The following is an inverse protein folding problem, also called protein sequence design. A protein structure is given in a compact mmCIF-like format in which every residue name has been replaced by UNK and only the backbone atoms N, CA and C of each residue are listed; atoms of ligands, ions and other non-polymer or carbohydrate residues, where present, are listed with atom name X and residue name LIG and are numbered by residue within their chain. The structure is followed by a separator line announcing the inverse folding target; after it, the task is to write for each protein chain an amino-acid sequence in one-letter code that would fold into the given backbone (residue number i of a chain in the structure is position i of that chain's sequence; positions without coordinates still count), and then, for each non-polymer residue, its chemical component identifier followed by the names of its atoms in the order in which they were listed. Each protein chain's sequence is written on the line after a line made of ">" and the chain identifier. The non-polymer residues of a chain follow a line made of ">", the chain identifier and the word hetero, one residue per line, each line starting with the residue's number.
data_IF_328911665006
#
_entry.id   IF_328911665006
#
_cell.length_a   1.000
_cell.length_b   1.000
_cell.length_c   1.000
_cell.angle_alpha   90.00
_cell.angle_beta   90.00
_cell.angle_gamma   90.00
#
_symmetry.space_group_name_H-M   'P 1'
#
loop_
_entity.id
_entity.type
_entity.pdbx_description
1 polymer ?
#
# COMPACT_ATOMS: atom_id res chain seq x y z
N UNK A 1 8.97 17.91 18.58
CA UNK A 1 8.30 16.73 18.75
C UNK A 1 7.97 15.46 17.93
N UNK A 2 6.88 15.87 17.13
CA UNK A 2 6.59 14.20 16.29
C UNK A 2 7.62 13.52 15.63
N UNK A 3 8.33 14.25 14.64
CA UNK A 3 9.38 13.46 14.23
C UNK A 3 10.49 13.13 15.28
N UNK A 4 11.18 13.40 15.96
CA UNK A 4 11.80 12.96 16.98
C UNK A 4 11.08 11.67 17.40
N UNK A 5 9.85 11.74 17.99
CA UNK A 5 9.06 10.75 18.64
C UNK A 5 9.03 9.59 17.45
N UNK A 6 8.81 9.86 15.87
CA UNK A 6 8.88 8.73 15.42
C UNK A 6 10.53 8.31 14.54
N UNK A 7 11.51 9.02 15.35
CA UNK A 7 12.68 8.59 14.68
C UNK A 7 13.40 7.89 16.00
N UNK A 8 13.18 7.84 17.04
CA UNK A 8 13.59 7.61 18.40
C UNK A 8 12.70 6.30 19.41
N UNK A 9 11.96 6.50 19.43
CA UNK A 9 11.13 5.91 20.46
C UNK A 9 10.49 4.37 20.19
N UNK A 10 10.77 3.88 21.65
CA UNK A 10 10.14 2.91 22.32
C UNK A 10 8.86 2.85 22.76
N UNK A 11 9.11 2.70 23.89
CA UNK A 11 7.51 2.42 24.67
C UNK A 11 6.84 4.58 25.04
N UNK A 12 5.68 4.54 24.87
CA UNK A 12 4.83 5.41 25.40
C UNK A 12 5.82 6.48 26.18
N UNK A 13 6.14 5.57 27.37
CA UNK A 13 7.03 5.79 28.54
C UNK A 13 8.37 6.72 28.18
N UNK A 14 9.49 6.58 27.25
CA UNK A 14 10.49 6.67 26.67
C UNK A 14 9.66 7.82 26.33
N UNK A 15 8.75 7.91 25.27
CA UNK A 15 8.46 8.86 24.20
C UNK A 15 8.34 10.34 25.20
N UNK A 16 7.29 9.94 26.35
CA UNK A 16 6.76 11.26 27.26
C UNK A 16 7.65 11.65 27.98
N UNK A 17 8.23 10.91 28.61
CA UNK A 17 9.54 11.41 29.75
C UNK A 17 10.71 12.46 28.90
N UNK A 18 10.96 12.50 27.85
CA UNK A 18 11.68 13.06 26.29
C UNK A 18 10.92 14.56 26.36
N UNK A 19 9.50 14.85 26.68
CA UNK A 19 9.25 15.76 27.01
C UNK A 19 8.32 16.27 28.00
N UNK A 20 8.36 15.95 29.25
CA UNK A 20 7.92 16.11 30.64
C UNK A 20 6.16 16.14 30.43
N UNK A 21 5.31 15.24 29.72
CA UNK A 21 4.41 14.88 29.74
C UNK A 21 3.78 13.29 30.25
N UNK A 22 3.30 13.31 30.57
CA UNK A 22 2.16 11.99 31.10
C UNK A 22 2.44 11.32 30.25
N UNK A 23 2.08 10.22 29.95
CA UNK A 23 2.05 8.96 28.72
C UNK A 23 0.56 9.00 28.20
N UNK A 24 -0.67 9.36 28.95
CA UNK A 24 -1.62 9.11 28.44
C UNK A 24 -2.24 10.61 27.87
N UNK A 25 -1.85 11.58 28.21
CA UNK A 25 -2.33 13.08 27.52
C UNK A 25 -0.89 12.76 26.32
N UNK A 26 0.17 12.51 26.40
CA UNK A 26 0.79 12.50 25.21
C UNK A 26 0.23 11.94 23.86
N UNK A 27 -0.16 10.37 24.59
CA UNK A 27 -0.13 9.55 23.49
C UNK A 27 -1.99 10.26 22.59
N UNK A 28 -2.05 10.94 23.70
CA UNK A 28 -3.69 11.35 22.62
C UNK A 28 -3.17 12.57 21.81
N UNK A 29 -2.48 13.52 22.63
CA UNK A 29 -1.83 14.62 21.54
C UNK A 29 -1.19 14.12 20.50
N UNK A 30 -0.33 13.39 20.64
CA UNK A 30 0.82 12.92 19.65
C UNK A 30 -0.46 11.99 18.67
N UNK A 31 -1.54 11.37 19.09
CA UNK A 31 -2.43 10.70 17.82
C UNK A 31 -3.03 11.73 17.37
N UNK A 32 -3.74 12.90 17.62
CA UNK A 32 -4.31 14.14 16.73
C UNK A 32 -3.11 14.45 16.16
N UNK A 33 -2.16 14.77 16.50
CA UNK A 33 -1.03 15.31 15.38
C UNK A 33 -0.79 14.27 14.02
N UNK A 34 -0.91 12.99 14.70
CA UNK A 34 -0.48 11.45 13.58
C UNK A 34 -1.79 12.05 12.64
N UNK A 35 -2.93 12.34 12.87
CA UNK A 35 -4.41 12.06 12.09
C UNK A 35 -4.07 13.55 11.06
N UNK A 36 -4.21 14.54 11.96
CA UNK A 36 -3.50 15.83 10.97
C UNK A 36 -2.59 15.62 9.74
N UNK A 37 -1.55 15.16 9.86
CA UNK A 37 -0.27 14.86 9.28
C UNK A 37 -0.38 14.25 7.91
N UNK A 38 -1.89 12.86 8.75
CA UNK A 38 -2.11 11.50 7.25
C UNK A 38 -3.19 12.45 6.08
N UNK A 39 -3.80 13.42 6.90
CA UNK A 39 -4.45 13.79 5.56
C UNK A 39 -3.73 14.91 4.88
N UNK A 40 -2.64 15.63 5.61
CA UNK A 40 -2.38 16.82 4.95
C UNK A 40 -0.88 16.01 3.74
N UNK A 41 0.01 14.70 4.24
CA UNK A 41 0.42 14.03 3.56
C UNK A 41 -0.08 13.62 2.42
N UNK A 42 -1.38 12.90 2.41
CA UNK A 42 -2.14 11.87 1.96
C UNK A 42 -2.48 13.18 0.69
N UNK A 43 -3.30 14.09 1.21
CA UNK A 43 -3.34 15.12 0.32
C UNK A 43 -2.24 15.83 -0.85
N UNK A 44 -0.92 15.86 -0.10
CA UNK A 44 0.00 16.54 -0.63
C UNK A 44 0.97 15.59 -1.59
N UNK A 45 0.66 14.39 -1.53
CA UNK A 45 2.07 13.55 -1.86
C UNK A 45 0.96 12.33 -2.85
N UNK A 46 0.15 12.30 -2.28
CA UNK A 46 -1.08 11.00 -3.17
C UNK A 46 -2.02 11.90 -4.19
N UNK A 47 -2.99 12.52 -3.50
CA UNK A 47 -3.72 12.99 -4.17
C UNK A 47 -3.11 14.30 -5.65
N UNK A 48 -2.45 14.87 -4.91
CA UNK A 48 -1.97 15.73 -5.79
C UNK A 48 -1.00 15.66 -6.23
N UNK A 49 -0.10 14.33 -5.77
CA UNK A 49 0.39 13.97 -6.84
C UNK A 49 -0.19 13.78 -8.47
N UNK A 50 -0.91 12.64 -8.09
CA UNK A 50 -1.78 12.00 -9.32
C UNK A 50 -2.19 13.59 -10.01
N UNK A 51 -3.24 14.16 -9.73
CA UNK A 51 -3.23 15.58 -10.47
C UNK A 51 -2.44 16.30 -11.24
N UNK A 52 -0.80 16.16 -10.67
CA UNK A 52 0.11 16.43 -11.34
C UNK A 52 0.16 15.85 -12.64
N UNK A 53 0.12 14.60 -12.72
CA UNK A 53 0.73 13.57 -13.92
C UNK A 53 -0.60 12.65 -14.25
N UNK A 54 -1.09 13.45 -15.73
CA UNK A 54 -1.84 12.82 -16.90
C UNK A 54 -1.12 11.65 -17.96
N UNK A 55 -1.57 10.77 -18.15
CA UNK A 55 -1.14 10.02 -19.23
C UNK A 55 -0.98 10.77 -20.59
N UNK A 56 -1.68 11.82 -20.83
CA UNK A 56 -1.10 12.53 -21.57
C UNK A 56 0.28 13.28 -21.88
N UNK A 57 0.05 13.96 -20.62
CA UNK A 57 1.14 14.48 -20.51
C UNK A 57 2.69 13.44 -20.10
N UNK A 58 2.82 12.16 -19.75
CA UNK A 58 3.57 11.21 -19.37
C UNK A 58 4.24 10.71 -20.93
N UNK A 59 3.13 10.26 -21.54
CA UNK A 59 3.46 9.86 -22.81
C UNK A 59 4.33 11.00 -23.54
N UNK A 60 3.86 12.33 -23.77
CA UNK A 60 4.38 13.48 -24.44
C UNK A 60 5.95 13.41 -23.49
N UNK A 61 5.79 13.65 -22.55
CA UNK A 61 7.35 13.59 -21.89
C UNK A 61 8.54 12.22 -21.84
N UNK A 62 7.42 10.89 -22.63
CA UNK A 62 8.34 9.77 -22.60
C UNK A 62 8.79 9.21 -21.04
N UNK A 63 7.77 9.68 -20.36
CA UNK A 63 7.89 8.83 -19.00
C UNK A 63 6.63 7.96 -18.31
N UNK A 64 6.71 7.25 -19.75
CA UNK A 64 5.64 5.77 -19.22
C UNK A 64 6.68 4.98 -19.45
N UNK A 65 5.67 3.67 -18.92
CA UNK A 65 6.30 2.55 -18.54
C UNK A 65 7.06 1.76 -20.53
N UNK A 66 8.26 1.32 -20.04
CA UNK A 66 8.67 1.06 -20.81
C UNK A 66 8.61 -0.05 -22.24
N UNK A 67 8.08 -1.36 -21.53
CA UNK A 67 7.41 -2.66 -22.20
C UNK A 67 5.99 -2.10 -22.57
N UNK A 68 5.12 -1.34 -21.46
CA UNK A 68 3.67 -1.04 -21.46
C UNK A 68 3.49 0.14 -21.32
N UNK A 69 3.47 0.89 -22.60
CA UNK A 69 3.25 2.61 -22.39
C UNK A 69 1.61 2.18 -22.02
N UNK A 70 0.70 1.35 -22.14
CA UNK A 70 -0.59 1.46 -21.88
C UNK A 70 -1.00 1.40 -20.60
N UNK A 71 0.24 0.88 -19.40
CA UNK A 71 -0.15 0.49 -18.37
C UNK A 71 0.00 1.88 -17.61
N UNK A 72 -0.71 2.62 -16.98
CA UNK A 72 -1.06 4.00 -15.81
C UNK A 72 0.00 3.46 -14.74
N UNK A 73 0.02 2.60 -13.98
CA UNK A 73 0.53 2.18 -12.67
C UNK A 73 0.75 0.87 -12.58
N UNK A 74 1.59 0.37 -11.64
CA UNK A 74 1.96 -0.59 -10.90
C UNK A 74 1.62 -0.23 -9.67
N UNK A 75 0.55 -1.58 -9.33
CA UNK A 75 0.05 -2.20 -7.87
C UNK A 75 0.56 -3.12 -7.34
N UNK A 76 0.36 -3.10 -6.07
CA UNK A 76 1.20 -4.67 -4.94
C UNK A 76 1.06 -3.94 -3.61
N UNK A 77 0.98 -5.18 -2.94
CA UNK A 77 0.85 -5.06 -1.10
C UNK A 77 2.30 -4.79 -0.81
N UNK A 78 2.87 -4.42 0.71
CA UNK A 78 3.57 -3.82 1.64
C UNK A 78 2.67 -4.79 2.54
N UNK A 79 3.95 -5.54 2.92
CA UNK A 79 3.57 -6.03 4.90
C UNK A 79 4.51 -5.03 5.71
N UNK A 80 3.35 -4.79 6.73
CA UNK A 80 4.03 -3.62 7.65
C UNK A 80 3.81 -4.87 8.75
N UNK A 81 4.99 -5.11 10.18
CA UNK A 81 5.22 -5.70 11.14
C UNK A 81 4.34 -4.41 12.19
N UNK A 82 3.84 -5.49 12.75
CA UNK A 82 3.23 -4.94 14.18
C UNK A 82 3.19 -6.44 15.26
N UNK A 83 3.38 -5.27 16.96
CA UNK A 83 3.54 -5.80 18.01
C UNK A 83 1.92 -6.80 17.68
N UNK A 84 2.02 -8.19 18.33
CA UNK A 84 1.21 -9.31 18.40
C UNK A 84 -0.15 -8.35 19.21
N UNK A 85 -1.31 -8.71 18.24
CA UNK A 85 -2.29 -8.25 18.65
C UNK A 85 -3.12 -8.80 20.46
N UNK A 86 -3.12 -8.09 20.99
CA UNK A 86 -4.23 -8.90 21.84
C UNK A 86 -5.42 -9.16 21.33
N UNK A 87 -6.18 -10.12 22.18
CA UNK A 87 -7.33 -10.94 21.52
C UNK A 87 -6.96 -12.20 21.63
N UNK A 88 -8.21 -13.41 21.16
CA UNK A 88 -8.35 -14.38 21.50
C UNK A 88 -7.11 -15.37 20.10
N UNK A 89 -6.85 -16.41 19.92
CA UNK A 89 -6.18 -16.84 19.13
C UNK A 89 -6.46 -16.75 17.76
N UNK A 90 -8.31 -17.00 17.37
CA UNK A 90 -8.88 -16.81 16.08
C UNK A 90 -8.07 -15.39 15.55
N UNK A 91 -8.24 -14.06 16.26
CA UNK A 91 -8.63 -12.73 15.91
C UNK A 91 -7.10 -12.72 15.91
N UNK A 92 -6.08 -12.93 16.80
CA UNK A 92 -4.54 -13.10 16.37
C UNK A 92 -3.78 -13.55 15.01
N UNK A 93 -4.55 -14.93 14.99
CA UNK A 93 -4.35 -15.64 13.37
C UNK A 93 -4.66 -14.51 12.55
N UNK A 94 -5.78 -14.03 12.39
CA UNK A 94 -5.66 -12.97 10.78
C UNK A 94 -4.56 -12.05 10.47
N UNK A 95 -3.40 -11.71 11.69
CA UNK A 95 -2.68 -10.70 11.03
C UNK A 95 -0.97 -11.56 11.04
N UNK A 96 -1.23 -13.04 11.30
CA UNK A 96 0.03 -13.70 11.16
C UNK A 96 0.34 -13.92 9.73
N UNK A 97 1.81 -13.15 9.76
CA UNK A 97 2.04 -13.94 7.93
C UNK A 97 3.10 -15.35 8.36
N UNK A 98 2.57 -16.06 7.18
CA UNK A 98 3.64 -17.33 7.05
C UNK A 98 4.51 -17.02 6.06
N UNK A 99 5.17 -16.07 5.44
CA UNK A 99 6.00 -15.56 4.81
C UNK A 99 7.03 -15.31 5.71
N UNK A 100 6.50 -14.02 6.33
CA UNK A 100 8.13 -13.23 7.19
C UNK A 100 7.39 -14.19 8.84
N UNK A 101 7.25 -14.86 9.53
CA UNK A 101 6.75 -15.03 10.64
C UNK A 101 6.43 -14.18 12.02
N UNK A 102 6.27 -12.96 11.50
CA UNK A 102 5.79 -11.88 11.88
C UNK A 102 4.11 -11.65 12.23
N UNK A 103 3.88 -10.97 13.46
CA UNK A 103 2.42 -10.52 12.84
C UNK A 103 2.26 -9.13 12.11
N UNK A 104 1.32 -8.78 11.54
CA UNK A 104 1.18 -7.33 10.89
C UNK A 104 -0.11 -7.50 10.06
N UNK A 105 -0.18 -5.89 9.09
CA UNK A 105 -0.84 -5.92 8.54
C UNK A 105 -0.70 -5.76 6.69
N UNK A 106 -1.01 -5.76 5.62
CA UNK A 106 -0.57 -5.23 4.52
C UNK A 106 -1.71 -4.06 3.92
N UNK A 107 -1.05 -3.08 3.13
CA UNK A 107 -1.71 -2.61 2.33
C UNK A 107 -0.98 -2.29 1.38
N UNK A 108 -1.94 -2.46 0.30
CA UNK A 108 -2.27 -2.27 -1.31
C UNK A 108 -1.33 -0.28 -1.76
N UNK A 109 -0.49 -0.72 -2.61
CA UNK A 109 -0.03 0.86 -3.27
C UNK A 109 -0.11 0.82 -4.35
N UNK A 110 -0.52 2.23 -5.46
CA UNK A 110 -0.45 2.05 -6.47
C UNK A 110 0.74 3.09 -7.02
N UNK A 111 1.49 2.79 -7.99
CA UNK A 111 2.55 3.41 -8.22
C UNK A 111 2.60 3.84 -9.94
N UNK A 112 2.76 4.88 -10.41
CA UNK A 112 3.38 5.28 -11.48
C UNK A 112 4.37 5.53 -12.20
N UNK A 113 4.53 5.48 -13.29
CA UNK A 113 6.26 5.15 -13.96
C UNK A 113 7.14 6.17 -13.39
N UNK A 114 6.72 7.50 -12.50
CA UNK A 114 7.43 8.63 -12.02
C UNK A 114 7.85 8.31 -11.03
N UNK A 115 7.50 7.12 -10.12
CA UNK A 115 8.16 6.35 -9.24
C UNK A 115 7.42 7.32 -7.97
N UNK A 116 6.18 7.94 -8.15
CA UNK A 116 5.73 8.40 -7.06
C UNK A 116 3.77 7.48 -6.75
N UNK A 117 3.36 7.51 -5.80
CA UNK A 117 2.03 6.54 -5.82
C UNK A 117 0.97 7.64 -5.49
N UNK A 118 -0.20 6.75 -6.55
CA UNK A 118 -1.09 7.58 -6.52
C UNK A 118 -2.40 7.24 -5.53
N UNK A 119 -2.51 5.83 -5.06
CA UNK A 119 -3.38 5.03 -3.65
C UNK A 119 -2.39 4.81 -2.90
N UNK A 120 -3.01 4.56 -1.93
CA UNK A 120 -2.45 3.68 -0.99
C UNK A 120 -3.56 3.48 -0.02
N UNK A 121 -4.04 2.29 0.54
CA UNK A 121 -5.33 1.84 1.15
C UNK A 121 -4.88 1.81 2.41
N UNK A 122 -6.57 1.77 3.11
CA UNK A 122 -6.32 1.35 4.70
C UNK A 122 -5.60 -0.32 5.08
N UNK A 123 -5.26 -0.62 6.07
CA UNK A 123 -4.65 -1.48 6.69
C UNK A 123 -5.75 -2.56 7.01
N UNK A 124 -5.12 -3.92 5.79
CA UNK A 124 -6.16 -5.02 6.13
C UNK A 124 -5.12 -6.26 6.40
N UNK A 125 -5.98 -6.98 7.33
CA UNK A 125 -4.96 -8.22 8.17
C UNK A 125 -4.37 -8.67 7.24
N UNK A 126 -3.36 -9.58 7.42
CA UNK A 126 -2.17 -10.04 6.92
C UNK A 126 -2.95 -11.82 6.40
N UNK A 127 -4.04 -12.18 6.72
CA UNK A 127 -4.49 -13.08 5.98
C UNK A 127 -5.66 -13.09 5.21
N UNK A 128 -5.99 -11.62 4.31
CA UNK A 128 -6.58 -10.83 3.87
C UNK A 128 -6.20 -11.51 2.63
N UNK A 129 -7.15 -11.89 1.34
CA UNK A 129 -6.51 -12.41 -0.01
C UNK A 129 -6.08 -10.92 -0.97
N UNK A 130 -4.77 -10.89 -1.59
CA UNK A 130 -4.20 -9.66 -1.90
C UNK A 130 -5.31 -9.21 -3.27
N UNK A 131 -6.02 -9.62 -4.15
CA UNK A 131 -7.03 -9.94 -5.00
C UNK A 131 -7.98 -8.75 -3.99
N UNK A 132 -8.22 -9.49 -3.08
CA UNK A 132 -9.44 -9.02 -2.37
C UNK A 132 -9.59 -7.54 -2.15
N UNK A 133 -8.64 -7.07 -1.69
CA UNK A 133 -8.19 -5.78 -1.07
C UNK A 133 -8.26 -4.90 -2.20
N UNK A 134 -7.62 -5.15 -3.74
CA UNK A 134 -7.82 -4.56 -4.99
C UNK A 134 -9.00 -4.13 -5.06
N UNK A 135 -9.95 -5.71 -4.83
CA UNK A 135 -11.66 -5.87 -5.79
C UNK A 135 -12.41 -4.81 -4.58
N UNK A 136 -11.84 -4.70 -3.42
CA UNK A 136 -12.89 -3.77 -2.58
C UNK A 136 -12.27 -2.40 -2.64
N UNK A 137 -10.84 -2.10 -3.20
CA UNK A 137 -10.49 -0.92 -3.41
C UNK A 137 -10.97 -0.27 -5.32
N UNK A 138 -11.71 -1.40 -5.54
CA UNK A 138 -12.21 -1.13 -7.23
C UNK A 138 -12.68 0.48 -7.27
N UNK A 139 -13.20 1.60 -6.55
CA UNK A 139 -13.58 2.68 -6.96
C UNK A 139 -12.74 3.20 -7.54
N UNK A 140 -11.31 3.64 -6.44
CA UNK A 140 -9.81 4.21 -7.27
C UNK A 140 -9.49 3.50 -8.70
N UNK A 141 -9.61 1.84 -8.83
CA UNK A 141 -8.90 1.23 -9.64
C UNK A 141 -9.64 1.74 -11.20
N UNK A 142 -11.76 1.72 -11.08
CA UNK A 142 -12.40 2.15 -12.14
C UNK A 142 -12.16 3.14 -12.31
N UNK A 143 -11.80 4.67 -11.17
CA UNK A 143 -11.61 6.29 -12.24
C UNK A 143 -10.17 5.88 -12.29
N UNK A 144 -9.09 5.58 -11.68
CA UNK A 144 -8.09 5.75 -12.23
C UNK A 144 -7.46 5.36 -13.60
N UNK A 145 -8.10 3.84 -14.01
CA UNK A 145 -7.54 3.37 -15.50
C UNK A 145 -8.31 4.04 -16.54
N UNK A 146 -9.54 4.83 -16.36
CA UNK A 146 -10.64 5.48 -17.31
C UNK A 146 -9.76 6.33 -17.28
N UNK A 147 -9.19 6.71 -18.86
CA UNK A 147 -8.94 7.22 -19.81
C UNK A 147 -10.03 8.38 -20.28
N UNK A 148 -9.06 9.94 -20.16
CA UNK A 148 -9.70 11.28 -20.22
C UNK A 148 -10.56 11.51 -21.24
N UNK A 149 -10.96 11.95 -22.25
CA UNK A 149 -11.52 12.27 -23.49
C UNK A 149 -10.54 12.72 -24.39
N UNK A 150 -9.79 13.50 -24.25
CA UNK A 150 -8.40 14.07 -24.85
C UNK A 150 -7.34 12.87 -24.37
N UNK A 151 -7.50 11.84 -24.25
CA UNK A 151 -6.55 10.66 -24.20
C UNK A 151 -7.40 9.64 -25.46
N UNK A 152 -8.24 9.32 -25.33
CA UNK A 152 -9.11 8.03 -26.16
C UNK A 152 -8.20 7.65 -27.18
N UNK A 153 -7.42 9.08 -28.06
CA UNK A 153 -6.73 8.50 -29.21
C UNK A 153 -5.11 8.53 -29.68
N UNK A 154 -4.69 8.36 -27.91
CA UNK A 154 -3.55 8.11 -28.00
C UNK A 154 -3.15 6.40 -28.07
N UNK A 155 -2.32 6.00 -29.02
CA UNK A 155 -1.70 5.06 -29.31
C UNK A 155 -0.82 4.54 -28.17
N UNK A 156 -1.72 3.71 -27.73
CA UNK A 156 -0.83 3.11 -26.56
C UNK A 156 0.02 1.93 -26.40
N UNK A 157 -0.59 1.00 -27.83
CA UNK A 157 -0.12 -0.29 -28.20
C UNK A 157 -0.57 -1.48 -27.06
N UNK A 158 -1.52 -1.14 -26.87
CA UNK A 158 -2.15 -2.40 -25.70
C UNK A 158 -2.85 -3.14 -26.25
N UNK A 159 -2.55 -4.93 -25.71
CA UNK A 159 -3.28 -6.19 -25.44
C UNK A 159 -4.64 -5.70 -25.82
N UNK A 160 -5.24 -6.21 -26.26
CA UNK A 160 -7.02 -6.00 -26.60
C UNK A 160 -7.61 -4.33 -26.80
N UNK A 161 -7.24 -3.55 -27.24
CA UNK A 161 -7.09 -2.08 -27.38
C UNK A 161 -8.55 -2.37 -27.96
N UNK A 162 -9.45 -3.31 -28.52
CA UNK A 162 -10.91 -3.06 -28.85
C UNK A 162 -12.03 -3.43 -27.73
N UNK A 163 -11.29 -3.94 -26.72
CA UNK A 163 -12.02 -4.55 -25.19
C UNK A 163 -11.71 -3.12 -24.35
N UNK A 164 -10.77 -2.92 -24.41
CA UNK A 164 -10.23 -1.33 -23.44
C UNK A 164 -10.47 -0.59 -23.71
N UNK A 165 -10.39 -0.46 -24.71
CA UNK A 165 -10.44 1.14 -25.88
C UNK A 165 -10.36 2.44 -24.73
N UNK A 166 -11.62 2.46 -23.73
CA UNK A 166 -11.75 3.38 -22.78
C UNK A 166 -10.79 3.78 -21.84
N UNK A 167 -9.89 2.32 -21.20
CA UNK A 167 -8.81 2.72 -19.90
C UNK A 167 -7.60 2.00 -20.32
N UNK A 168 -7.17 2.41 -19.25
CA UNK A 168 -5.64 1.77 -18.91
C UNK A 168 -5.48 0.82 -18.60
N UNK A 169 -4.09 0.38 -18.47
CA UNK A 169 -3.94 -1.11 -18.41
C UNK A 169 -3.47 -0.62 -16.30
N UNK A 170 -3.86 -1.78 -15.87
CA UNK A 170 -2.66 -1.53 -14.72
C UNK A 170 -1.17 -3.05 -14.56
N UNK A 171 -0.57 -2.47 -14.27
CA UNK A 171 0.42 -3.45 -13.84
C UNK A 171 0.34 -4.44 -12.21
N UNK A 172 0.18 -5.39 -12.29
CA UNK A 172 -0.46 -6.37 -10.94
C UNK A 172 0.87 -7.36 -10.99
N UNK A 173 1.04 -7.94 -9.46
CA UNK A 173 1.86 -9.17 -9.33
C UNK A 173 1.02 -10.29 -9.58
N UNK A 174 1.65 -11.81 -10.21
CA UNK A 174 1.75 -13.06 -10.24
C UNK A 174 0.20 -13.67 -9.14
N UNK A 175 0.21 -13.30 -8.11
CA UNK A 175 -0.37 -13.42 -7.20
C UNK A 175 -2.14 -12.69 -7.51
N UNK A 176 -2.40 -12.23 -8.21
CA UNK A 176 -3.67 -11.60 -8.49
C UNK A 176 -4.43 -12.45 -9.40
N UNK A 177 -4.78 -13.32 -8.74
CA UNK A 177 -5.60 -14.39 -10.05
C UNK A 177 -6.29 -14.33 -10.32
N UNK A 178 -7.10 -13.65 -11.30
CA UNK A 178 -8.55 -13.43 -11.99
C UNK A 178 -8.67 -11.83 -12.24
N UNK A 179 -8.13 -11.00 -12.14
CA UNK A 179 -8.64 -9.33 -12.32
C UNK A 179 -8.43 -9.39 -13.77
N UNK A 180 -7.82 -9.56 -15.05
CA UNK A 180 -7.59 -9.93 -16.37
C UNK A 180 -9.18 -10.08 -16.92
N UNK A 181 -10.57 -10.92 -16.31
CA UNK A 181 -11.90 -10.90 -16.02
C UNK A 181 -12.25 -9.03 -16.22
N UNK A 182 -12.43 -8.50 -15.42
CA UNK A 182 -12.66 -7.50 -14.92
C UNK A 182 -12.18 -6.41 -15.17
N UNK A 183 -10.90 -6.48 -15.11
CA UNK A 183 -9.90 -5.13 -15.43
C UNK A 183 -8.95 -5.28 -16.25
N UNK A 184 -8.51 -4.60 -17.43
CA UNK A 184 -7.23 -4.28 -18.25
C UNK A 184 -5.70 -4.74 -17.08
N UNK A 185 -5.73 -5.61 -17.22
CA UNK A 185 -4.94 -5.87 -16.02
C UNK A 185 -3.27 -7.00 -16.60
N UNK A 186 -2.68 -6.35 -16.18
CA UNK A 186 -1.29 -6.89 -17.09
C UNK A 186 -0.50 -7.29 -16.19
N UNK A 187 -0.47 -9.33 -16.27
CA UNK A 187 0.22 -9.79 -15.00
C UNK A 187 1.52 -10.89 -15.59
N UNK A 188 2.31 -11.28 -14.94
CA UNK A 188 2.90 -12.39 -15.35
C UNK A 188 2.21 -13.57 -15.34
N UNK A 189 2.41 -14.57 -16.64
CA UNK A 189 1.73 -15.65 -17.05
C UNK A 189 2.17 -16.76 -15.53
N UNK A 190 1.53 -17.72 -15.36
CA UNK A 190 1.82 -18.54 -14.27
C UNK A 190 1.67 -19.71 -14.85
N UNK A 191 2.77 -20.58 -14.65
CA UNK A 191 2.74 -21.95 -14.92
C UNK A 191 1.56 -22.91 -14.49
N UNK A 192 0.94 -23.41 -14.87
CA UNK A 192 -0.16 -24.31 -14.36
C UNK A 192 0.02 -25.98 -13.64
N UNK A 193 -0.87 -26.09 -12.83
CA UNK A 193 -0.07 -27.57 -12.13
C UNK A 193 0.28 -28.72 -12.87
N UNK A 194 0.90 -29.50 -13.13
CA UNK A 194 1.16 -30.35 -13.75
C UNK A 194 1.49 -30.02 -15.58
N UNK A 195 1.27 -28.92 -15.89
CA UNK A 195 2.04 -28.40 -17.40
C UNK A 195 3.28 -28.55 -17.38
N UNK A 196 3.50 -28.68 -19.37
CA UNK A 196 4.83 -28.12 -20.03
C UNK A 196 5.38 -26.65 -19.33
N UNK A 197 6.89 -26.62 -18.94
CA UNK A 197 7.60 -25.10 -18.52
C UNK A 197 6.77 -24.16 -19.54
N UNK A 198 7.27 -23.08 -19.34
CA UNK A 198 6.15 -21.71 -19.81
C UNK A 198 7.41 -21.75 -21.28
N UNK A 199 6.47 -21.38 -22.26
CA UNK A 199 7.71 -20.66 -23.68
C UNK A 199 8.77 -20.03 -23.38
N UNK A 200 9.65 -19.44 -24.26
CA UNK A 200 11.00 -18.61 -24.18
C UNK A 200 10.01 -17.68 -24.22
N UNK A 201 9.33 -17.21 -25.30
CA UNK A 201 8.54 -16.05 -25.16
C UNK A 201 7.89 -15.67 -24.09
N UNK A 202 6.67 -16.52 -23.61
CA UNK A 202 6.06 -16.31 -22.45
C UNK A 202 6.73 -15.78 -20.97
N UNK A 203 7.79 -16.64 -21.10
CA UNK A 203 9.30 -16.25 -20.29
C UNK A 203 9.74 -14.92 -20.53
N UNK A 204 10.20 -14.23 -21.77
CA UNK A 204 10.49 -12.71 -21.89
C UNK A 204 9.28 -11.87 -21.53
N UNK A 205 8.17 -11.91 -22.04
CA UNK A 205 7.01 -11.29 -21.83
C UNK A 205 7.01 -11.35 -20.09
N UNK A 206 7.00 -12.71 -19.43
CA UNK A 206 7.04 -12.22 -17.56
C UNK A 206 8.44 -11.51 -17.36
N UNK A 207 9.33 -11.30 -17.70
CA UNK A 207 11.03 -10.65 -17.88
C UNK A 207 10.30 -9.03 -17.56
N UNK A 208 9.54 -8.51 -19.17
CA UNK A 208 9.04 -7.52 -19.21
C UNK A 208 8.17 -6.92 -18.49
N UNK A 209 7.53 -7.37 -18.02
CA UNK A 209 6.09 -7.16 -17.05
C UNK A 209 6.74 -7.22 -15.32
N UNK A 210 8.01 -7.78 -15.16
CA UNK A 210 8.44 -7.59 -14.44
C UNK A 210 9.52 -6.70 -13.69
N UNK A 211 10.23 -5.99 -14.99
CA UNK A 211 10.71 -5.02 -15.28
C UNK A 211 10.10 -3.80 -15.06
N UNK A 212 8.94 -3.89 -15.40
CA UNK A 212 8.13 -2.22 -15.63
C UNK A 212 7.29 -2.29 -14.29
N UNK A 213 6.97 -3.49 -13.59
CA UNK A 213 6.43 -3.39 -12.18
C UNK A 213 7.18 -3.28 -11.13
N UNK A 214 8.69 -3.08 -11.38
CA UNK A 214 9.95 -2.75 -10.81
C UNK A 214 9.72 -1.73 -9.53
N UNK A 215 8.93 -0.23 -10.78
CA UNK A 215 8.61 0.83 -10.00
C UNK A 215 8.27 0.45 -8.57
N UNK A 216 7.22 -0.11 -8.31
CA UNK A 216 6.50 0.00 -6.66
C UNK A 216 7.19 -1.33 -5.91
N UNK A 217 8.08 -1.96 -6.20
CA UNK A 217 8.81 -2.46 -5.51
C UNK A 217 10.17 -1.53 -4.62
N UNK A 218 10.63 -0.81 -6.26
CA UNK A 218 11.26 0.72 -5.78
C UNK A 218 10.59 1.41 -5.09
N UNK A 219 9.68 1.75 -4.98
CA UNK A 219 8.62 2.68 -3.96
C UNK A 219 9.21 2.15 -2.51
N UNK A 220 8.98 0.80 -2.59
CA UNK A 220 8.40 0.02 -0.86
C UNK A 220 10.09 -0.59 -0.74
N UNK A 221 11.17 -0.29 -1.36
CA UNK A 221 12.29 -0.22 -0.96
C UNK A 221 13.01 1.19 -0.46
N UNK A 222 12.50 2.17 -1.16
CA UNK A 222 12.33 3.48 0.04
C UNK A 222 11.70 3.85 0.51
N UNK A 223 10.33 3.41 0.85
CA UNK A 223 9.62 3.14 2.18
C UNK A 223 10.59 2.46 3.16
N UNK A 224 11.10 1.44 3.31
CA UNK A 224 12.00 0.75 4.14
C UNK A 224 13.18 1.32 4.79
N UNK A 225 13.60 2.02 3.61
CA UNK A 225 15.06 2.54 3.93
C UNK A 225 14.87 3.76 4.19
N UNK A 226 14.06 5.11 3.65
CA UNK A 226 14.09 6.12 4.42
C UNK A 226 13.31 6.03 5.95
N UNK A 227 13.06 7.30 6.48
CA UNK A 227 11.83 7.39 7.47
C UNK A 227 10.92 8.33 6.75
N UNK A 228 10.35 7.55 5.46
CA UNK A 228 9.15 8.06 4.98
C UNK A 228 7.80 8.14 6.21
N UNK A 229 7.23 9.32 6.15
CA UNK A 229 5.85 9.66 7.58
C UNK A 229 4.71 9.35 6.66
N UNK A 230 4.52 8.26 5.94
CA UNK A 230 2.95 7.67 5.83
C UNK A 230 2.41 7.39 7.22
N UNK A 231 1.63 8.54 7.49
CA UNK A 231 0.77 8.21 9.04
C UNK A 231 -0.63 7.92 8.11
N UNK A 232 -1.11 6.58 9.22
CA UNK A 232 -2.45 6.35 9.14
C UNK A 232 -3.04 5.36 10.09
N UNK A 233 -4.15 6.53 10.60
CA UNK A 233 -5.06 6.44 12.32
C UNK A 233 -6.06 6.06 12.48
N UNK A 234 -5.81 4.49 13.14
CA UNK A 234 -7.33 3.53 13.33
C UNK A 234 -7.64 4.34 14.29
N UNK A 235 -9.07 4.44 14.64
CA UNK A 235 -9.96 5.11 15.50
C UNK A 235 -10.95 3.69 15.86
N UNK A 236 -10.04 3.71 16.99
CA UNK A 236 -10.78 2.06 18.11
C UNK A 236 -10.60 1.82 19.17
N UNK A 237 -11.04 2.55 19.40
CA UNK A 237 -11.22 2.79 21.38
C UNK A 237 -12.06 1.34 21.71
N UNK A 238 -11.91 0.35 22.60
CA UNK A 238 -12.69 -0.53 23.42
C UNK A 238 -12.58 0.13 25.00
N UNK A 239 -13.60 0.45 25.63
CA UNK A 239 -13.38 0.68 26.97
C UNK A 239 -13.75 -0.85 27.65
N UNK A 240 -13.48 -1.21 28.60
CA UNK A 240 -14.27 -2.04 29.42
C UNK A 240 -14.11 -1.48 31.08
N UNK A 241 -15.36 -1.52 31.37
CA UNK A 241 -15.08 -1.16 33.02
C UNK A 241 -15.27 -2.43 33.90
N UNK A 242 -15.00 -2.20 35.48
CA UNK A 242 -14.82 -3.77 35.93
C UNK A 242 -15.37 -2.77 37.59
N UNK A 243 -15.88 -3.74 38.28
CA UNK A 243 -17.02 -3.55 39.39
C UNK A 243 -16.49 -3.06 40.64
N UNK A 244 -15.37 -2.84 40.65
CA UNK A 244 -15.03 -1.70 42.09
C UNK A 244 -14.83 -0.46 41.74
N UNK A 245 -14.91 0.35 41.13
CA UNK A 245 -15.34 1.79 40.71
C UNK A 245 -13.97 2.49 39.95
N UNK A 246 -12.90 1.95 39.79
CA UNK A 246 -11.48 1.99 39.24
C UNK A 246 -11.42 1.47 38.13
N UNK A 247 -11.96 2.64 37.22
CA UNK A 247 -11.99 2.85 35.45
C UNK A 247 -10.09 2.52 34.97
N UNK A 248 -9.89 1.24 35.16
CA UNK A 248 -8.83 1.32 34.34
C UNK A 248 -8.57 0.99 32.66
N UNK A 249 -8.33 2.16 32.65
CA UNK A 249 -8.64 2.48 30.80
C UNK A 249 -7.25 1.61 30.60
N UNK A 250 -7.28 0.64 30.19
CA UNK A 250 -6.17 -0.26 29.71
C UNK A 250 -6.19 0.00 28.52
N UNK A 251 -5.81 0.80 27.78
CA UNK A 251 -5.39 1.42 26.07
C UNK A 251 -4.15 0.63 25.68
N UNK A 252 -4.60 -0.94 25.21
CA UNK A 252 -3.62 -1.73 24.56
C UNK A 252 -3.15 -1.02 23.13
N UNK A 253 -1.68 -0.64 23.46
CA UNK A 253 -1.04 -0.08 22.80
C UNK A 253 -0.74 -1.15 21.80
N UNK A 254 -1.83 -1.10 20.43
CA UNK A 254 -1.88 -1.63 19.28
C UNK A 254 -0.84 -1.02 17.84
N UNK A 255 0.50 -0.98 18.04
CA UNK A 255 1.22 -0.42 17.22
C UNK A 255 1.10 1.25 16.79
N UNK A 256 1.80 1.98 17.05
CA UNK A 256 2.05 3.11 15.96
C UNK A 256 2.30 2.69 14.47
N UNK A 257 1.82 2.80 14.06
CA UNK A 257 2.10 1.86 12.51
C UNK A 257 2.66 3.11 11.86
N UNK A 258 4.11 2.76 11.78
CA UNK A 258 5.11 3.68 10.74
C UNK A 258 5.37 2.23 9.40
N UNK A 259 5.46 3.08 8.46
CA UNK A 259 5.85 1.88 7.34
C UNK A 259 6.84 0.65 7.27
N UNK A 260 7.63 0.48 8.04
CA UNK A 260 8.41 -1.06 8.46
C UNK A 260 10.27 -0.06 8.15
N UNK A 261 10.64 0.00 9.14
CA UNK A 261 11.56 -1.02 9.48
C UNK A 261 13.02 -1.21 8.49
N UNK A 262 14.23 -0.62 8.85
CA UNK A 262 15.37 -1.76 8.75
C UNK A 262 16.27 -1.53 10.29
N UNK A 263 17.36 -2.46 10.62
CA UNK A 263 17.64 -2.66 11.81
C UNK A 263 19.39 -2.42 11.99
N UNK A 264 20.11 -2.37 12.72
CA UNK A 264 21.71 -2.41 13.41
C UNK A 264 22.28 -1.75 12.56
N UNK A 265 23.16 -0.54 13.10
CA UNK A 265 23.86 -1.31 14.35
C UNK A 265 22.87 -1.10 15.75
#
# INVERSE_FOLDING_TARGET
>A
MTLAVLKHCGSWDTASSMFGIDPSPFQKMFGKFLALLETFLYQTFVIDGEKRHTMKKMTLSSNTFENFPCAWYATDLTFQQTNRPAGGFQQVKKYYSGKHHLHGFKVEVSVIPAGIAINCTNREPEATADVTIFCDNKEFHLGAMRKAPNELELNDSGPSAEQYKTDWAVLVDKGYQGLAREYMAIQPTKKARNSPPLSYDVLRENDRISHDRVVVENYFGRLKTVVVVVVVVVGGGVTRTSGNGTTRSTTCVKTVTAFSVMRNV
#
